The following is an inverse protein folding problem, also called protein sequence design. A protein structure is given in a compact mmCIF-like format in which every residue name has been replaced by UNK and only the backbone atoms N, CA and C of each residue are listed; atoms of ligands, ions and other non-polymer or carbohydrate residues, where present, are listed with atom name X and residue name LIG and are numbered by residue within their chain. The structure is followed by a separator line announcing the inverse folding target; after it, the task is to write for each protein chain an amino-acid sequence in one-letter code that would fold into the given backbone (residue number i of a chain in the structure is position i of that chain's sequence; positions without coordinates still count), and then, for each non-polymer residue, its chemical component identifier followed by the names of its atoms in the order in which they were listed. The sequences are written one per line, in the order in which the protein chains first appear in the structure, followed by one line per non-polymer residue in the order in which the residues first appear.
data_IF_899017242750
#
_entry.id   IF_899017242750
#
_cell.length_a   1.000
_cell.length_b   1.000
_cell.length_c   1.000
_cell.angle_alpha   90.00
_cell.angle_beta   90.00
_cell.angle_gamma   90.00
#
_symmetry.space_group_name_H-M   'P 1'
#
loop_
_entity.id
_entity.type
_entity.pdbx_description
1 polymer ?
#
# COMPACT_ATOMS: atom_id res chain seq x y z
N UNK A 1 -34.51 -1.16 24.02
CA UNK A 1 -34.24 -2.22 23.09
C UNK A 1 -33.93 -1.37 21.61
N UNK A 2 -35.08 -0.50 20.68
CA UNK A 2 -34.82 0.51 19.52
C UNK A 2 -33.83 0.62 19.52
N UNK A 3 -32.96 1.85 20.86
CA UNK A 3 -32.38 2.50 21.24
C UNK A 3 -31.09 1.64 20.97
N UNK A 4 -31.04 0.37 21.51
CA UNK A 4 -29.88 -0.38 21.42
C UNK A 4 -29.32 -1.00 19.78
N UNK A 5 -30.58 -1.41 19.34
CA UNK A 5 -30.39 -1.89 17.90
C UNK A 5 -29.80 -0.79 16.97
N UNK A 6 -30.09 0.36 17.21
CA UNK A 6 -29.62 2.02 16.66
C UNK A 6 -28.28 1.94 16.70
N UNK A 7 -27.86 1.94 17.95
CA UNK A 7 -26.50 2.23 18.42
C UNK A 7 -25.29 0.96 17.81
N UNK A 8 -25.78 -0.48 17.52
CA UNK A 8 -25.59 -1.04 17.21
C UNK A 8 -25.22 -1.39 15.59
N UNK A 9 -26.06 -0.46 15.07
CA UNK A 9 -25.86 0.05 13.42
C UNK A 9 -25.00 0.89 13.36
N UNK A 10 -24.74 2.06 14.26
CA UNK A 10 -23.96 3.10 14.32
C UNK A 10 -22.54 2.62 14.20
N UNK A 11 -22.12 1.38 14.86
CA UNK A 11 -20.75 0.81 15.09
C UNK A 11 -19.93 0.50 13.68
N UNK A 12 -21.03 -0.12 13.00
CA UNK A 12 -20.35 -1.05 12.36
C UNK A 12 -19.86 -0.11 10.81
N UNK A 13 -20.03 1.44 11.04
CA UNK A 13 -19.58 2.42 10.25
C UNK A 13 -18.00 2.85 10.52
N UNK A 14 -17.54 2.27 11.26
CA UNK A 14 -16.36 2.55 11.90
C UNK A 14 -15.16 1.89 12.09
N UNK A 15 -15.24 0.76 10.90
CA UNK A 15 -14.74 -0.31 11.02
C UNK A 15 -14.56 0.19 8.70
N UNK A 16 -13.49 0.66 8.85
CA UNK A 16 -13.22 0.97 7.02
C UNK A 16 -11.96 1.04 6.79
N UNK A 17 -11.39 0.11 5.57
CA UNK A 17 -9.99 0.27 4.69
C UNK A 17 -10.87 1.78 4.18
N UNK A 18 -9.72 2.30 3.76
CA UNK A 18 -9.53 3.44 2.87
C UNK A 18 -8.43 3.33 1.70
N UNK A 19 -8.95 3.90 0.80
CA UNK A 19 -7.72 4.38 -0.65
C UNK A 19 -7.20 5.61 -0.69
N UNK A 20 -6.08 5.83 -0.05
CA UNK A 20 -5.44 6.71 -0.71
C UNK A 20 -4.74 7.07 -2.12
N UNK A 21 -4.76 8.00 -2.48
CA UNK A 21 -3.23 8.39 -4.01
C UNK A 21 -2.42 9.34 -3.17
N UNK A 22 -1.43 9.06 -3.88
CA UNK A 22 -0.09 9.73 -3.06
C UNK A 22 0.70 10.37 -4.59
N UNK A 23 1.49 11.41 -4.51
CA UNK A 23 2.50 11.35 -5.15
C UNK A 23 4.21 10.63 -5.52
N UNK A 24 4.69 10.32 -6.09
CA UNK A 24 6.19 9.60 -6.09
C UNK A 24 6.87 10.49 -5.82
N UNK A 25 7.49 10.59 -4.28
CA UNK A 25 8.48 11.56 -4.45
C UNK A 25 9.75 11.57 -5.12
N UNK A 26 10.84 12.87 -5.58
CA UNK A 26 11.56 13.35 -6.48
C UNK A 26 13.02 12.70 -6.05
N UNK A 27 13.13 11.91 -6.14
CA UNK A 27 14.39 10.92 -5.74
C UNK A 27 14.09 9.97 -4.81
N UNK A 28 12.90 9.35 -4.60
CA UNK A 28 12.81 8.10 -3.57
C UNK A 28 12.65 7.12 -4.16
N UNK A 29 13.51 6.02 -3.60
CA UNK A 29 13.57 4.82 -3.71
C UNK A 29 12.15 3.79 -3.55
N UNK A 30 12.28 2.60 -4.35
CA UNK A 30 11.77 1.51 -3.68
C UNK A 30 12.06 1.11 -2.00
N UNK A 31 13.11 1.06 -1.83
CA UNK A 31 13.55 1.10 -0.91
C UNK A 31 13.27 1.96 0.40
N UNK A 32 13.29 3.14 0.20
CA UNK A 32 12.62 3.91 0.70
C UNK A 32 11.24 3.78 1.37
N UNK A 33 10.72 3.34 -0.12
CA UNK A 33 8.95 3.32 0.66
C UNK A 33 9.02 2.09 1.35
N UNK A 34 9.76 0.97 1.43
CA UNK A 34 9.65 -0.16 2.05
C UNK A 34 9.83 0.62 3.72
N UNK A 35 10.97 1.32 3.70
CA UNK A 35 11.33 1.94 5.20
C UNK A 35 10.01 2.48 5.87
N UNK A 36 9.62 3.46 5.18
CA UNK A 36 8.48 4.58 5.50
C UNK A 36 6.92 3.64 5.65
N UNK A 37 7.00 2.61 5.11
CA UNK A 37 5.88 1.79 5.54
C UNK A 37 6.05 0.37 5.91
N UNK A 38 7.28 0.72 6.87
CA UNK A 38 7.83 -0.55 8.04
C UNK A 38 7.49 -1.62 7.43
N UNK A 39 8.47 -2.25 6.47
CA UNK A 39 8.40 -3.36 5.48
C UNK A 39 9.79 -3.75 5.47
N UNK A 40 9.78 -4.79 5.59
CA UNK A 40 11.31 -5.83 6.24
C UNK A 40 11.59 -5.53 4.52
N UNK A 41 13.44 -5.03 4.65
CA UNK A 41 14.01 -5.07 3.35
C UNK A 41 14.26 -6.58 2.62
N UNK A 42 14.19 -8.04 3.99
CA UNK A 42 14.40 -8.94 3.57
C UNK A 42 13.20 -9.05 2.32
N UNK A 43 11.93 -8.74 1.86
CA UNK A 43 11.08 -8.68 1.00
C UNK A 43 11.52 -8.40 -0.42
N UNK A 44 12.59 -7.15 -0.53
CA UNK A 44 13.64 -6.78 -1.33
C UNK A 44 14.34 -7.97 -1.91
N UNK A 45 15.06 -8.98 -0.96
CA UNK A 45 16.25 -9.72 -1.17
C UNK A 45 15.23 -10.84 -2.19
N UNK A 46 14.18 -11.07 -1.74
CA UNK A 46 13.08 -12.59 -2.32
C UNK A 46 12.68 -11.68 -3.74
N UNK A 47 13.14 -11.20 -3.99
CA UNK A 47 12.89 -10.49 -5.55
C UNK A 47 13.98 -10.88 -6.57
N UNK A 48 13.53 -11.09 -7.51
CA UNK A 48 15.02 -11.30 -8.64
C UNK A 48 15.86 -10.30 -9.03
N UNK A 49 16.79 -10.54 -9.20
CA UNK A 49 17.80 -9.45 -9.42
C UNK A 49 17.82 -9.07 -11.00
N UNK A 50 16.92 -9.66 -11.85
CA UNK A 50 16.22 -9.00 -12.80
C UNK A 50 15.05 -8.10 -12.51
N UNK A 51 13.96 -8.30 -11.99
CA UNK A 51 12.88 -7.91 -11.53
C UNK A 51 12.78 -6.48 -11.01
N UNK A 52 14.71 -6.73 -9.82
CA UNK A 52 14.34 -5.53 -9.22
C UNK A 52 15.02 -4.16 -9.89
N UNK A 53 15.83 -4.55 -11.23
CA UNK A 53 15.68 -3.54 -12.30
C UNK A 53 14.41 -2.77 -12.23
N UNK A 54 13.39 -3.33 -12.62
CA UNK A 54 12.26 -2.66 -13.02
C UNK A 54 11.85 -1.48 -11.58
N UNK A 55 12.17 -1.59 -10.44
CA UNK A 55 11.90 -0.80 -9.41
C UNK A 55 12.67 0.69 -9.66
N UNK A 56 14.09 0.41 -10.28
CA UNK A 56 14.27 1.95 -10.76
C UNK A 56 13.80 2.54 -11.38
N UNK A 57 12.68 2.15 -12.46
CA UNK A 57 12.08 3.13 -13.28
C UNK A 57 11.07 3.92 -12.64
N UNK A 58 10.24 3.48 -11.57
CA UNK A 58 9.34 4.30 -10.93
C UNK A 58 10.12 5.91 -11.10
N UNK A 59 8.89 6.68 -11.78
CA UNK A 59 8.93 7.83 -12.25
C UNK A 59 8.46 8.82 -11.18
N UNK A 60 9.21 9.82 -11.14
CA UNK A 60 7.97 10.72 -9.83
C UNK A 60 7.03 11.55 -10.38
N UNK A 61 7.07 11.41 -11.80
CA UNK A 61 5.56 11.99 -12.19
C UNK A 61 4.34 10.86 -12.15
N UNK A 62 4.28 9.89 -11.54
CA UNK A 62 3.79 8.94 -11.50
C UNK A 62 3.51 9.10 -9.90
N UNK A 63 1.48 9.38 -9.85
CA UNK A 63 1.11 8.50 -8.32
C UNK A 63 0.86 7.25 -8.23
N UNK A 64 0.75 6.88 -7.02
CA UNK A 64 0.47 5.75 -6.41
C UNK A 64 -0.70 5.70 -5.48
N UNK A 65 -1.28 4.03 -5.19
CA UNK A 65 -2.53 4.04 -4.54
C UNK A 65 -2.48 3.35 -3.46
N UNK A 66 -2.99 3.47 -2.34
CA UNK A 66 -2.73 2.28 -0.70
C UNK A 66 -3.78 2.38 -0.42
N UNK A 67 -4.15 1.25 -0.02
CA UNK A 67 -4.66 0.73 0.82
C UNK A 67 -5.00 0.67 2.45
N UNK A 68 -5.07 0.95 3.06
CA UNK A 68 -4.78 1.62 4.87
C UNK A 68 -5.88 1.07 5.31
N UNK A 69 -5.88 0.49 6.38
CA UNK A 69 -6.61 0.55 7.73
C UNK A 69 -6.98 1.73 8.60
N UNK A 70 -7.48 1.38 9.17
CA UNK A 70 -8.33 2.66 10.57
C UNK A 70 -6.56 2.65 11.10
N UNK A 71 -6.06 2.38 11.29
CA UNK A 71 -4.38 2.15 12.01
C UNK A 71 -3.45 3.20 11.06
N UNK A 72 -3.84 3.34 9.88
CA UNK A 72 -3.03 3.94 8.73
C UNK A 72 -1.78 2.47 8.16
N UNK A 73 -1.79 1.27 8.72
CA UNK A 73 -1.02 0.36 7.94
C UNK A 73 -1.32 -0.33 6.81
N UNK A 74 -0.73 -0.18 5.91
CA UNK A 74 -0.64 -0.77 4.56
C UNK A 74 -1.18 -2.33 4.56
N UNK A 75 -2.22 -1.99 3.93
CA UNK A 75 -2.53 -3.32 3.32
C UNK A 75 -2.61 -4.12 1.64
N UNK A 76 -2.29 -2.72 1.30
CA UNK A 76 -2.14 -2.77 -0.31
C UNK A 76 -1.92 -1.79 -0.98
N UNK A 77 -0.19 -2.14 -1.84
CA UNK A 77 0.05 -0.32 -2.79
C UNK A 77 -0.24 -1.00 -4.34
N UNK A 78 0.19 -0.12 -4.88
CA UNK A 78 -0.02 -0.07 -6.51
C UNK A 78 0.64 1.09 -6.86
N UNK A 79 1.77 0.66 -7.10
CA UNK A 79 2.98 1.86 -7.60
C UNK A 79 3.45 1.37 -8.75
N UNK A 80 3.41 2.64 -10.12
CA UNK A 80 3.57 2.55 -11.31
C UNK A 80 4.82 1.92 -11.54
N UNK A 81 5.40 1.80 -12.26
CA UNK A 81 6.59 1.27 -13.08
C UNK A 81 7.10 1.70 -14.40
N UNK A 82 5.66 2.37 -14.91
CA UNK A 82 5.72 2.04 -16.44
C UNK A 82 4.09 2.49 -16.78
N UNK A 83 4.07 3.06 -18.33
CA UNK A 83 2.77 3.64 -18.64
C UNK A 83 1.23 1.72 -18.94
N UNK A 84 2.17 0.92 -18.62
CA UNK A 84 1.81 -0.64 -18.66
C UNK A 84 1.82 -1.98 -17.92
N UNK A 85 2.37 -1.22 -16.68
CA UNK A 85 2.90 -1.96 -15.42
C UNK A 85 3.02 -1.22 -14.10
N UNK A 86 2.59 -2.21 -13.38
CA UNK A 86 2.87 -1.58 -11.59
C UNK A 86 3.07 -2.81 -10.37
N UNK A 87 3.90 -2.63 -10.02
CA UNK A 87 3.53 -3.61 -8.68
C UNK A 87 3.10 -3.28 -7.72
N UNK A 88 2.22 -4.75 -7.44
CA UNK A 88 1.17 -4.85 -6.25
C UNK A 88 2.12 -5.47 -5.60
N UNK A 89 1.88 -4.28 -4.00
CA UNK A 89 2.20 -5.17 -2.83
C UNK A 89 1.20 -5.20 -2.65
N UNK A 90 1.42 -6.57 -1.75
CA UNK A 90 -0.19 -6.97 -0.83
C UNK A 90 0.27 -7.37 0.54
N UNK A 91 -0.58 -7.24 1.69
CA UNK A 91 -0.33 -8.41 2.46
C UNK A 91 -1.33 -9.15 2.57
N UNK A 92 -0.10 -10.63 2.32
CA UNK A 92 -0.70 -12.04 2.29
C UNK A 92 -1.53 -12.23 4.19
N UNK A 93 -2.67 -12.32 4.26
CA UNK A 93 -3.45 -12.89 5.18
C UNK A 93 -2.98 -14.42 5.46
N UNK A 94 -2.58 -15.39 6.45
CA UNK A 94 -2.67 -16.51 6.88
C UNK A 94 -3.78 -17.03 6.54
N UNK A 95 -4.23 -17.52 5.79
CA UNK A 95 -5.64 -18.58 5.76
C UNK A 95 -5.22 -19.55 7.24
#
# INVERSE_FOLDING_TARGET
MRIFIVSLLCISWLLGMHVEYRQWEKGKTFSDYMHDRNISASLLESISKEDQKFLLEIRSDYGYYELLDDNNTLQQSLIPISKEMQVHLFKKENA
#
